data_IF_522305671351
#
_entry.id   IF_522305671351
#
_cell.length_a   1.000
_cell.length_b   1.000
_cell.length_c   1.000
_cell.angle_alpha   90.00
_cell.angle_beta   90.00
_cell.angle_gamma   90.00
#
_symmetry.space_group_name_H-M   'P 1'
#
loop_
_entity.id
_entity.type
_entity.pdbx_description
1 polymer ?
#
# COMPACT_ATOMS: atom_id res chain seq x y z
N UNK A 1 -29.13 25.19 16.54
CA UNK A 1 -26.97 25.00 16.70
C UNK A 1 -26.34 23.91 15.79
N UNK A 2 -25.91 24.19 14.55
CA UNK A 2 -25.30 22.92 13.74
C UNK A 2 -23.92 22.50 14.25
N UNK A 3 -24.35 21.20 14.59
CA UNK A 3 -22.48 20.62 14.82
C UNK A 3 -21.92 20.55 13.51
N UNK A 4 -21.22 21.19 13.26
CA UNK A 4 -20.16 20.69 12.20
C UNK A 4 -19.50 19.03 12.85
N UNK A 5 -20.17 18.28 11.66
CA UNK A 5 -19.37 16.74 11.53
C UNK A 5 -17.55 17.31 11.14
N UNK A 6 -17.36 16.27 12.17
CA UNK A 6 -15.71 16.68 12.06
C UNK A 6 -15.03 15.90 10.81
N UNK A 7 -14.92 16.25 9.84
CA UNK A 7 -14.81 15.17 8.64
C UNK A 7 -12.97 14.88 8.60
N UNK A 8 -12.32 14.83 9.61
CA UNK A 8 -11.15 14.88 9.53
C UNK A 8 -10.62 13.31 10.28
N UNK A 9 -11.36 13.01 10.35
CA UNK A 9 -11.35 11.52 11.02
C UNK A 9 -10.43 10.23 10.46
N UNK A 10 -11.06 10.28 8.70
CA UNK A 10 -10.51 9.30 8.12
C UNK A 10 -9.00 9.49 7.08
N UNK A 11 -8.81 10.90 7.18
CA UNK A 11 -7.79 11.04 6.78
C UNK A 11 -6.25 10.52 7.69
N UNK A 12 -6.63 10.91 8.72
CA UNK A 12 -6.23 10.64 9.67
C UNK A 12 -5.37 9.19 10.36
N UNK A 13 -6.53 8.16 9.90
CA UNK A 13 -6.12 6.28 9.83
C UNK A 13 -5.11 6.17 9.10
N UNK A 14 -5.46 6.80 8.01
CA UNK A 14 -4.43 6.54 6.61
C UNK A 14 -3.19 6.72 6.91
N UNK A 15 -2.94 7.59 7.29
CA UNK A 15 -1.53 8.67 7.93
C UNK A 15 -0.73 7.60 8.96
N UNK A 16 -1.48 7.17 9.78
CA UNK A 16 -1.37 6.77 10.94
C UNK A 16 -0.60 5.01 10.73
N UNK A 17 -1.21 4.35 9.63
CA UNK A 17 -1.21 3.06 9.51
C UNK A 17 0.32 3.18 8.61
N UNK A 18 0.34 4.46 7.52
CA UNK A 18 1.99 4.35 6.50
C UNK A 18 3.09 4.55 7.44
N UNK A 19 2.67 5.64 8.30
CA UNK A 19 3.76 6.02 9.48
C UNK A 19 4.33 4.84 10.18
N UNK A 20 3.59 3.80 10.80
CA UNK A 20 3.75 2.37 11.92
C UNK A 20 4.85 1.79 10.52
N UNK A 21 4.07 1.54 9.43
CA UNK A 21 4.93 0.84 8.46
C UNK A 21 6.32 1.37 7.74
N UNK A 22 6.27 2.50 7.62
CA UNK A 22 7.11 3.28 7.61
C UNK A 22 8.46 2.78 8.46
N UNK A 23 8.04 3.26 10.22
CA UNK A 23 8.67 3.08 11.05
C UNK A 23 9.47 1.42 11.61
N UNK A 24 8.68 0.32 11.09
CA UNK A 24 8.69 -1.14 11.16
C UNK A 24 10.03 -1.29 10.53
N UNK A 25 9.49 -0.77 8.87
CA UNK A 25 10.63 -1.22 7.94
C UNK A 25 12.36 -0.32 8.19
N UNK A 26 12.14 1.25 8.52
CA UNK A 26 13.14 1.77 9.04
C UNK A 26 14.36 0.87 10.13
N UNK A 27 13.56 0.25 11.35
CA UNK A 27 13.61 -0.34 12.22
C UNK A 27 14.92 -1.89 11.98
N UNK A 28 14.13 -1.93 10.79
CA UNK A 28 15.10 -3.26 9.91
C UNK A 28 15.95 -2.88 8.75
N UNK A 29 16.08 -1.76 8.62
CA UNK A 29 17.09 -1.41 7.90
C UNK A 29 16.53 -1.89 6.11
N UNK A 30 14.94 -1.07 5.98
CA UNK A 30 13.96 -1.51 4.70
C UNK A 30 13.43 -0.30 4.54
N UNK A 31 14.55 0.16 3.08
CA UNK A 31 13.56 1.34 3.14
C UNK A 31 12.67 1.66 2.43
N UNK A 32 11.90 2.49 2.62
CA UNK A 32 10.29 3.03 2.00
C UNK A 32 10.45 4.29 1.35
N UNK A 33 9.85 4.33 0.39
CA UNK A 33 10.00 5.84 -0.33
C UNK A 33 8.99 6.08 -0.86
N UNK A 34 8.49 7.33 -0.46
CA UNK A 34 7.08 7.79 -0.70
C UNK A 34 7.32 9.13 -1.22
N UNK A 35 8.35 9.91 -1.17
CA UNK A 35 8.26 11.41 -1.68
C UNK A 35 9.62 11.34 -2.63
N UNK A 36 9.73 12.34 -3.67
CA UNK A 36 10.82 12.76 -4.48
C UNK A 36 12.09 12.67 -3.29
N UNK A 37 12.35 13.97 -2.40
CA UNK A 37 12.94 14.01 -1.45
C UNK A 37 13.13 12.69 -1.09
N UNK A 38 12.65 11.83 -0.43
CA UNK A 38 13.48 10.28 -0.21
C UNK A 38 14.25 9.53 -1.09
N UNK A 39 13.28 9.61 -2.75
CA UNK A 39 14.28 9.18 -3.79
C UNK A 39 15.62 9.75 -3.78
N UNK A 40 15.59 10.94 -3.84
CA UNK A 40 16.66 12.09 -3.75
C UNK A 40 17.87 11.61 -2.94
N UNK A 41 17.26 11.60 -1.59
CA UNK A 41 18.51 11.43 -0.61
C UNK A 41 18.58 9.85 -0.54
N UNK A 42 17.98 8.84 -1.45
CA UNK A 42 18.62 7.66 -1.17
C UNK A 42 19.02 7.10 -2.01
N UNK A 43 19.02 7.54 -3.22
CA UNK A 43 19.94 7.88 -4.74
C UNK A 43 21.06 8.60 -4.49
N UNK A 44 21.85 8.80 -3.83
CA UNK A 44 22.37 9.86 -3.34
C UNK A 44 23.47 9.55 -4.29
N UNK A 45 24.06 8.99 -5.22
CA UNK A 45 24.95 8.91 -5.90
C UNK A 45 24.81 8.89 -7.24
N UNK A 46 23.84 9.22 -7.78
CA UNK A 46 23.35 9.20 -9.16
C UNK A 46 22.24 11.07 -9.31
N UNK A 47 22.60 11.49 -10.67
CA UNK A 47 22.26 12.55 -10.81
C UNK A 47 20.64 13.21 -10.37
N UNK A 48 20.64 14.11 -9.31
CA UNK A 48 18.86 14.54 -8.68
C UNK A 48 17.59 14.23 -9.52
N UNK A 49 18.25 14.84 -11.11
CA UNK A 49 16.88 14.83 -11.95
C UNK A 49 16.73 13.03 -12.57
N UNK A 50 17.85 12.15 -12.12
CA UNK A 50 17.55 10.77 -12.21
C UNK A 50 16.41 10.44 -11.75
N UNK A 51 17.38 10.63 -10.25
CA UNK A 51 16.73 10.08 -8.48
C UNK A 51 15.01 10.96 -8.54
N UNK A 52 14.64 12.16 -9.19
CA UNK A 52 13.56 12.18 -9.14
C UNK A 52 12.56 11.85 -10.37
N UNK A 53 13.02 11.73 -11.92
CA UNK A 53 12.89 10.50 -13.06
C UNK A 53 12.28 9.10 -12.10
N UNK A 54 13.22 8.55 -11.75
CA UNK A 54 12.49 7.21 -11.04
C UNK A 54 11.64 7.50 -10.09
N UNK A 55 11.21 8.82 -9.47
CA UNK A 55 10.32 8.65 -8.52
C UNK A 55 9.00 9.31 -9.15
N UNK A 56 8.83 9.30 -9.93
CA UNK A 56 7.73 9.62 -11.08
C UNK A 56 7.50 8.52 -11.60
N UNK A 57 8.26 7.63 -12.00
CA UNK A 57 7.94 6.52 -12.46
C UNK A 57 7.08 5.53 -11.60
N UNK A 58 8.05 5.25 -10.62
CA UNK A 58 7.42 4.22 -9.09
C UNK A 58 6.41 5.19 -8.41
N UNK A 59 6.00 5.93 -8.24
CA UNK A 59 5.45 6.94 -7.91
C UNK A 59 3.56 7.60 -8.26
N UNK A 60 3.71 7.26 -9.75
CA UNK A 60 2.97 7.90 -10.64
C UNK A 60 1.97 6.84 -11.46
N UNK A 61 1.31 5.85 -10.97
CA UNK A 61 1.04 4.93 -11.96
C UNK A 61 0.47 5.15 -12.64
N UNK A 62 0.27 5.11 -14.36
CA UNK A 62 -0.75 5.67 -15.44
C UNK A 62 -1.85 4.45 -15.32
N UNK A 63 -3.31 5.15 -15.50
CA UNK A 63 -4.30 4.85 -15.45
C UNK A 63 -5.08 4.89 -16.77
N UNK A 64 -5.47 3.44 -17.29
CA UNK A 64 -5.25 3.32 -18.83
C UNK A 64 -6.73 3.85 -19.20
N UNK A 65 -7.98 3.17 -18.38
CA UNK A 65 -9.28 4.32 -18.32
C UNK A 65 -9.30 5.42 -18.02
N UNK A 66 -8.04 6.33 -17.65
CA UNK A 66 -8.17 7.69 -17.37
C UNK A 66 -6.64 8.13 -17.64
N UNK A 67 -6.37 8.56 -18.90
CA UNK A 67 -5.48 8.96 -19.43
C UNK A 67 -4.74 10.06 -18.87
N UNK A 68 -5.69 11.04 -18.11
CA UNK A 68 -5.19 12.40 -17.64
C UNK A 68 -5.18 12.14 -16.11
N UNK A 69 -5.09 11.06 -15.33
CA UNK A 69 -5.49 10.70 -13.83
C UNK A 69 -4.01 9.70 -14.02
N UNK A 70 -2.96 9.89 -12.90
CA UNK A 70 -2.41 8.70 -11.98
C UNK A 70 -2.67 8.62 -10.75
N UNK A 71 -2.45 7.06 -10.75
CA UNK A 71 -2.63 7.02 -8.69
C UNK A 71 -1.28 6.92 -8.35
N UNK A 72 -1.08 7.08 -7.19
CA UNK A 72 0.48 7.18 -6.73
C UNK A 72 0.06 6.14 -5.71
N UNK A 73 0.93 5.26 -5.11
CA UNK A 73 0.81 3.99 -4.27
C UNK A 73 1.52 4.71 -3.01
N UNK A 74 1.66 3.91 -1.41
CA UNK A 74 1.47 4.39 -0.45
C UNK A 74 3.29 4.41 -0.44
N UNK A 75 4.01 3.45 -0.99
CA UNK A 75 5.21 3.79 -0.90
C UNK A 75 6.40 2.54 -1.96
N UNK A 76 7.30 2.88 -1.91
CA UNK A 76 7.83 1.74 -2.75
C UNK A 76 8.99 1.40 -2.18
N UNK A 77 9.46 -0.09 -2.61
CA UNK A 77 10.98 -1.08 -1.58
C UNK A 77 11.85 -1.11 -2.48
N UNK A 78 13.00 0.14 -2.74
CA UNK A 78 13.83 -0.33 -4.18
C UNK A 78 14.48 -1.68 -3.54
N UNK A 79 14.75 -2.12 -2.96
CA UNK A 79 15.99 -3.16 -2.57
C UNK A 79 15.27 -4.68 -2.85
N UNK A 80 13.86 -4.56 -3.15
CA UNK A 80 12.89 -5.57 -3.84
C UNK A 80 12.27 -5.12 -4.79
N UNK A 81 12.42 -4.09 -5.49
CA UNK A 81 11.09 -3.41 -6.27
C UNK A 81 9.98 -4.00 -6.07
N UNK A 82 9.01 -3.81 -4.73
CA UNK A 82 8.18 -3.96 -4.43
C UNK A 82 7.23 -2.46 -3.93
N UNK A 83 6.09 -2.57 -5.00
CA UNK A 83 5.00 -1.52 -4.67
C UNK A 83 4.28 -1.87 -3.68
N UNK A 84 3.71 -0.80 -3.06
CA UNK A 84 3.10 -1.10 -1.17
C UNK A 84 2.00 0.04 -1.37
N UNK A 85 0.81 -1.06 -1.03
CA UNK A 85 -0.68 -0.52 -1.03
C UNK A 85 -0.98 -0.65 0.42
N UNK A 86 -1.60 0.50 1.31
CA UNK A 86 -1.62 0.35 2.73
C UNK A 86 -3.35 0.55 2.79
N UNK A 87 -3.97 -0.18 3.28
CA UNK A 87 -5.15 -0.06 3.93
C UNK A 87 -5.77 0.03 5.06
N UNK A 88 -5.95 0.81 5.54
CA UNK A 88 -6.37 1.21 7.28
C UNK A 88 -7.72 0.77 7.35
N UNK A 89 -8.06 -0.47 8.04
CA UNK A 89 -9.74 0.17 8.55
C UNK A 89 -10.16 0.51 9.78
N UNK A 90 -10.37 1.19 9.62
CA UNK A 90 -11.49 2.12 10.65
C UNK A 90 -12.58 2.56 10.06
N UNK A 91 -14.31 2.06 10.42
CA UNK A 91 -15.16 2.66 10.30
C UNK A 91 -15.84 2.61 9.08
N UNK A 92 -17.15 2.09 8.89
CA UNK A 92 -18.02 2.08 7.82
C UNK A 92 -17.94 3.73 6.73
N UNK A 93 -17.58 3.48 5.26
CA UNK A 93 -17.85 4.22 4.24
C UNK A 93 -16.95 4.41 2.97
N UNK A 94 -16.39 4.90 2.47
CA UNK A 94 -15.80 4.70 1.22
C UNK A 94 -14.32 3.84 0.72
N UNK A 95 -14.03 3.05 1.97
CA UNK A 95 -13.03 2.24 2.27
C UNK A 95 -13.01 0.96 1.15
N UNK A 96 -14.53 0.41 1.35
CA UNK A 96 -14.54 -0.44 0.61
C UNK A 96 -14.92 -0.28 -0.94
N UNK A 97 -15.88 0.63 -0.87
CA UNK A 97 -16.00 0.96 -2.53
C UNK A 97 -14.17 1.09 -3.24
N UNK A 98 -13.37 1.61 -2.54
CA UNK A 98 -11.68 2.11 -3.25
C UNK A 98 -11.28 0.74 -3.09
N UNK A 99 -11.20 -0.80 -2.35
CA UNK A 99 -11.03 -1.96 -2.40
C UNK A 99 -11.22 -2.75 -3.41
N UNK A 100 -12.49 -2.55 -3.91
CA UNK A 100 -13.12 -2.85 -5.25
C UNK A 100 -12.56 -2.18 -6.41
N UNK A 101 -12.71 -0.84 -6.49
CA UNK A 101 -11.56 -0.43 -7.43
C UNK A 101 -9.81 -0.43 -7.44
N UNK A 102 -9.72 -0.68 -6.52
CA UNK A 102 -7.78 -1.01 -6.86
C UNK A 102 -7.91 -2.56 -7.15
N UNK A 103 -9.22 -3.77 -6.58
CA UNK A 103 -8.97 -5.21 -7.25
C UNK A 103 -9.07 -4.96 -8.96
N UNK A 104 -10.08 -3.49 -9.70
CA UNK A 104 -10.05 -3.45 -10.68
C UNK A 104 -8.73 -2.73 -11.35
N UNK A 105 -7.75 -1.79 -10.28
CA UNK A 105 -6.75 -1.29 -10.59
C UNK A 105 -5.46 -2.62 -11.20
N UNK A 106 -5.46 -3.34 -10.27
CA UNK A 106 -4.59 -4.55 -10.63
C UNK A 106 -5.04 -5.52 -11.69
N UNK A 107 -6.07 -6.18 -12.18
CA UNK A 107 -6.68 -6.94 -13.21
C UNK A 107 -6.18 -6.32 -14.53
N UNK A 108 -6.45 -4.75 -14.68
CA UNK A 108 -5.91 -3.75 -15.47
C UNK A 108 -4.51 -3.64 -15.82
N UNK A 109 -3.56 -4.21 -14.34
CA UNK A 109 -1.87 -3.60 -14.47
C UNK A 109 -1.62 -2.50 -14.60
N UNK A 110 -2.96 -1.42 -13.69
CA UNK A 110 -2.69 -0.18 -13.31
C UNK A 110 -1.07 -0.47 -11.98
N UNK A 111 -1.12 -1.24 -11.27
CA UNK A 111 -0.15 -1.89 -10.78
C UNK A 111 0.86 -2.26 -10.92
N UNK A 112 2.07 -2.20 -10.42
CA UNK A 112 2.75 -3.23 -11.13
C UNK A 112 2.86 -4.54 -10.50
N UNK A 113 3.36 -5.76 -11.51
CA UNK A 113 3.25 -7.38 -10.94
C UNK A 113 4.09 -7.52 -9.47
N UNK A 114 4.67 -6.66 -8.65
CA UNK A 114 5.28 -7.18 -7.99
C UNK A 114 4.90 -6.46 -6.55
N UNK A 115 3.25 -6.02 -6.37
CA UNK A 115 2.65 -5.41 -5.45
C UNK A 115 2.25 -6.45 -4.49
N UNK A 116 2.52 -5.18 -3.06
CA UNK A 116 2.53 -5.97 -1.93
C UNK A 116 0.66 -4.68 -1.22
N UNK A 117 -0.36 -5.92 -0.96
CA UNK A 117 -1.38 -4.93 -0.95
C UNK A 117 -1.48 -5.20 1.39
N UNK A 118 -1.17 -4.06 1.84
CA UNK A 118 -1.53 -4.57 3.30
C UNK A 118 -2.43 -3.66 3.83
N UNK A 119 -3.47 -5.14 4.75
CA UNK A 119 -4.90 -4.61 5.10
C UNK A 119 -4.00 -4.20 6.68
N UNK A 120 -3.95 -3.23 7.62
CA UNK A 120 -3.66 -2.50 8.61
C UNK A 120 -4.81 -2.90 9.66
N UNK A 121 -4.77 -4.29 9.96
CA UNK A 121 -6.07 -4.79 11.01
C UNK A 121 -6.44 -6.42 10.53
N UNK A 122 -7.46 -7.07 11.04
CA UNK A 122 -7.85 -8.62 10.51
C UNK A 122 -8.73 -8.10 9.50
N UNK A 123 -9.16 -8.85 8.80
CA UNK A 123 -10.03 -9.32 7.84
C UNK A 123 -11.39 -8.49 8.63
N UNK A 124 -12.12 -9.30 9.83
CA UNK A 124 -13.12 -8.67 10.33
C UNK A 124 -13.19 -8.30 10.75
N UNK A 125 -12.14 -6.38 10.69
CA UNK A 125 -12.58 -5.17 11.36
C UNK A 125 -12.84 -4.52 9.36
N UNK A 126 -12.85 -5.10 8.41
CA UNK A 126 -13.35 -4.33 7.74
C UNK A 126 -14.87 -4.80 6.75
N UNK A 127 -15.50 -4.80 8.00
CA UNK A 127 -17.05 -5.16 7.63
C UNK A 127 -17.70 -4.41 7.28
N UNK A 128 -18.39 -4.65 6.05
CA UNK A 128 -19.68 -3.71 5.99
C UNK A 128 -21.03 -4.01 5.79
N UNK A 129 -21.96 -4.60 6.80
CA UNK A 129 -23.15 -4.87 6.98
C UNK A 129 -22.72 -6.54 7.78
N UNK A 130 -23.14 -7.16 6.09
CA UNK A 130 -22.90 -8.76 6.76
C UNK A 130 -21.81 -9.15 5.65
N UNK A 131 -21.01 -8.58 5.02
CA UNK A 131 -19.73 -8.74 4.20
C UNK A 131 -18.51 -8.64 4.61
N UNK A 132 -17.71 -9.43 4.85
CA UNK A 132 -16.33 -8.76 4.89
C UNK A 132 -14.99 -8.33 3.34
N UNK A 133 -14.99 -7.32 3.01
CA UNK A 133 -14.61 -6.72 1.84
C UNK A 133 -13.33 -7.52 1.80
N UNK A 134 -12.55 -7.18 2.54
CA UNK A 134 -11.08 -7.57 2.78
C UNK A 134 -10.57 -9.21 2.51
N UNK A 135 -11.31 -9.93 3.15
CA UNK A 135 -11.22 -11.33 2.55
C UNK A 135 -12.05 -11.85 0.95
N UNK A 136 -12.99 -10.75 0.76
CA UNK A 136 -13.51 -10.91 -0.73
C UNK A 136 -12.28 -10.35 -1.61
N UNK A 137 -11.49 -9.65 -1.22
CA UNK A 137 -10.90 -9.13 -1.84
C UNK A 137 -9.37 -10.41 -2.55
N UNK A 138 -9.31 -10.17 -0.98
CA UNK A 138 -8.07 -11.67 -0.95
C UNK A 138 -8.30 -12.79 -1.35
N UNK A 139 -9.52 -13.45 -1.17
CA UNK A 139 -10.28 -14.26 -2.05
C UNK A 139 -10.34 -14.15 -3.54
N UNK A 140 -10.23 -13.53 -4.05
CA UNK A 140 -10.72 -13.18 -5.70
C UNK A 140 -9.40 -12.76 -5.82
N UNK A 141 -8.30 -11.90 -6.04
CA UNK A 141 -6.90 -12.30 -5.67
C UNK A 141 -6.51 -13.58 -6.01
N UNK A 142 -6.54 -14.50 -5.34
CA UNK A 142 -6.05 -15.76 -5.05
C UNK A 142 -6.89 -16.44 -6.24
N UNK A 143 -8.45 -16.18 -6.31
CA UNK A 143 -9.04 -17.16 -7.45
C UNK A 143 -8.36 -16.72 -8.90
N UNK A 144 -8.02 -15.78 -8.49
CA UNK A 144 -7.78 -15.07 -10.34
C UNK A 144 -6.23 -15.36 -10.61
N UNK A 145 -5.75 -15.47 -9.80
CA UNK A 145 -3.62 -15.45 -9.68
C UNK A 145 -3.40 -14.00 -9.73
N UNK A 146 -4.21 -12.88 -9.47
CA UNK A 146 -3.51 -11.41 -9.94
C UNK A 146 -2.00 -11.49 -9.23
N UNK A 147 -1.53 -10.31 -9.49
CA UNK A 147 -0.09 -10.71 -9.33
C UNK A 147 0.08 -9.23 -8.20
N UNK A 148 -0.54 -10.04 -6.94
CA UNK A 148 -0.57 -9.34 -5.63
C UNK A 148 -0.28 -10.14 -4.72
N UNK A 149 0.42 -9.87 -3.19
CA UNK A 149 1.04 -10.12 -2.26
C UNK A 149 -0.31 -9.52 -1.25
N UNK A 150 -1.34 -10.06 -0.57
CA UNK A 150 -1.94 -9.64 0.46
C UNK A 150 -1.76 -10.54 2.12
N UNK A 151 -1.43 -9.30 2.99
CA UNK A 151 -1.12 -9.33 4.17
C UNK A 151 -2.07 -8.37 4.68
N UNK A 152 -2.35 -9.03 5.99
CA UNK A 152 -3.10 -8.58 7.46
C UNK A 152 -2.41 -8.20 8.29
N UNK A 153 -1.82 -7.01 8.41
CA UNK A 153 -0.73 -6.38 9.48
C UNK A 153 -0.94 -6.89 10.97
N UNK A 154 -2.09 -7.17 11.91
CA UNK A 154 -2.67 -8.05 12.99
C UNK A 154 -3.16 -9.17 12.95
N UNK A 155 -3.16 -9.64 11.98
CA UNK A 155 -3.67 -11.55 11.71
C UNK A 155 -2.60 -12.02 12.14
N UNK A 156 -2.88 -13.05 13.21
CA UNK A 156 -2.30 -13.90 14.20
C UNK A 156 -1.15 -12.93 14.89
N UNK A 157 -1.43 -12.14 15.40
CA UNK A 157 -0.98 -10.91 16.12
C UNK A 157 0.69 -10.85 15.60
N UNK A 158 0.28 -10.34 14.23
CA UNK A 158 1.48 -9.75 13.37
C UNK A 158 2.60 -10.62 12.92
N UNK A 159 1.97 -12.26 12.87
CA UNK A 159 3.01 -13.20 12.47
C UNK A 159 2.62 -13.71 11.02
N UNK A 160 1.93 -12.42 9.89
CA UNK A 160 1.95 -12.45 8.48
C UNK A 160 2.99 -11.53 8.20
N UNK A 161 2.69 -10.32 8.85
CA UNK A 161 3.70 -9.21 8.60
C UNK A 161 4.93 -9.48 8.99
N UNK A 162 5.67 -10.14 10.08
CA UNK A 162 6.58 -10.84 10.31
C UNK A 162 7.18 -11.51 9.17
N UNK A 163 6.50 -12.46 8.72
CA UNK A 163 7.29 -13.21 7.55
C UNK A 163 7.44 -12.56 6.64
N UNK A 164 6.65 -11.66 6.19
CA UNK A 164 6.37 -10.88 4.80
C UNK A 164 7.61 -9.92 5.18
N UNK A 165 8.21 -9.33 6.55
CA UNK A 165 9.55 -8.47 6.70
C UNK A 165 10.28 -9.39 6.48
N UNK A 166 10.81 -10.61 7.10
CA UNK A 166 11.57 -11.50 6.72
C UNK A 166 12.16 -11.65 5.69
N UNK A 167 10.86 -11.76 4.38
CA UNK A 167 10.95 -12.34 2.84
C UNK A 167 11.62 -10.84 2.49
N UNK A 168 11.45 -9.71 2.66
CA UNK A 168 11.94 -8.79 2.66
C UNK A 168 13.11 -8.60 2.60
N UNK A 169 13.88 -8.34 3.71
CA UNK A 169 15.20 -8.61 4.21
C UNK A 169 16.05 -9.57 3.57
N UNK A 170 15.30 -10.81 3.60
CA UNK A 170 16.37 -11.71 2.59
C UNK A 170 16.49 -11.70 1.64
N UNK A 171 15.48 -11.09 0.45
CA UNK A 171 15.93 -10.50 -1.10
C UNK A 171 16.80 -9.41 -0.57
N UNK A 172 16.71 -8.17 0.30
CA UNK A 172 17.83 -7.28 0.21
C UNK A 172 19.56 -7.44 0.36
N UNK A 173 19.26 -8.51 1.20
CA UNK A 173 20.86 -8.78 0.97
C UNK A 173 21.53 -9.47 -0.32
N UNK A 174 21.07 -9.92 -1.49
CA UNK A 174 21.37 -11.05 -2.84
C UNK A 174 21.73 -10.05 -3.48
#
# INVERSE_FOLDING_TARGET
>A
MSEKKDHHGAARSGVVGEANLKKILEERGIPLLRTQEEFVKYYNTIPKKQAKQLAREKMKLACPWQPTQSYRPDGWIPTTDTTIEIKFGVKHGTTDEKIFLDLEKIRDGVYPENLTYIFWGTPEQYKSGRRCFARVFEKKCKDENLPVEVIFATRDNGAELNRWLEKQANKSTR
#
